data_IF_822503050090
#
_entry.id   IF_822503050090
#
_cell.length_a   1.000
_cell.length_b   1.000
_cell.length_c   1.000
_cell.angle_alpha   90.00
_cell.angle_beta   90.00
_cell.angle_gamma   90.00
#
_symmetry.space_group_name_H-M   'P 1'
#
loop_
_entity.id
_entity.type
_entity.pdbx_description
1 polymer ?
#
# COMPACT_ATOMS: atom_id res chain seq x y z
N UNK A 1 -31.90 -25.39 -18.04
CA UNK A 1 -32.09 -23.82 -18.60
C UNK A 1 -31.60 -22.58 -18.14
N UNK A 2 -30.78 -23.05 -17.54
CA UNK A 2 -29.69 -21.78 -16.87
C UNK A 2 -28.23 -21.21 -18.08
N UNK A 3 -28.30 -22.15 -18.95
CA UNK A 3 -27.39 -22.22 -20.07
C UNK A 3 -27.69 -21.28 -21.19
N UNK A 4 -28.86 -21.39 -21.53
CA UNK A 4 -29.57 -20.99 -22.68
C UNK A 4 -29.75 -19.29 -22.16
N UNK A 5 -29.56 -18.81 -21.20
CA UNK A 5 -29.66 -17.40 -20.55
C UNK A 5 -28.97 -17.00 -20.36
N UNK A 6 -27.76 -17.57 -20.28
CA UNK A 6 -26.04 -17.08 -19.86
C UNK A 6 -25.39 -16.66 -21.60
N UNK A 7 -26.34 -17.69 -22.29
CA UNK A 7 -25.37 -17.59 -23.59
C UNK A 7 -26.22 -16.16 -24.42
N UNK A 8 -27.44 -16.24 -24.58
CA UNK A 8 -28.40 -15.19 -24.86
C UNK A 8 -27.69 -13.87 -24.85
N UNK A 9 -27.13 -13.48 -22.93
CA UNK A 9 -26.87 -12.40 -22.58
C UNK A 9 -25.26 -11.92 -23.17
N UNK A 10 -24.68 -12.94 -23.16
CA UNK A 10 -23.07 -12.86 -23.38
C UNK A 10 -23.24 -13.12 -25.17
N UNK A 11 -23.68 -13.11 -26.29
CA UNK A 11 -24.57 -12.61 -27.45
C UNK A 11 -25.01 -11.18 -27.35
N UNK A 12 -25.71 -11.07 -26.77
CA UNK A 12 -26.16 -9.62 -26.80
C UNK A 12 -25.16 -8.76 -25.81
N UNK A 13 -24.06 -9.21 -25.64
CA UNK A 13 -23.04 -8.28 -24.79
C UNK A 13 -22.02 -7.92 -26.08
N UNK A 14 -21.76 -9.12 -26.34
CA UNK A 14 -20.32 -9.12 -27.85
C UNK A 14 -21.13 -8.09 -28.75
N UNK A 15 -22.68 -8.13 -29.31
CA UNK A 15 -23.38 -7.48 -30.37
C UNK A 15 -23.42 -5.85 -29.50
N UNK A 16 -23.26 -5.68 -28.67
CA UNK A 16 -23.27 -4.34 -28.01
C UNK A 16 -21.66 -3.65 -28.05
N UNK A 17 -20.73 -4.54 -27.53
CA UNK A 17 -19.34 -4.06 -27.79
C UNK A 17 -19.61 -3.83 -29.19
N UNK A 18 -19.56 -4.47 -29.73
CA UNK A 18 -19.25 -4.47 -31.70
C UNK A 18 -19.77 -2.91 -32.48
N UNK A 19 -21.19 -2.59 -31.55
CA UNK A 19 -21.98 -1.73 -32.05
C UNK A 19 -21.31 -0.08 -31.19
N UNK A 20 -21.18 0.04 -30.10
CA UNK A 20 -20.49 0.84 -29.21
C UNK A 20 -19.37 2.15 -30.11
N UNK A 21 -18.38 1.78 -30.90
CA UNK A 21 -17.44 2.07 -31.40
C UNK A 21 -18.05 2.81 -32.43
N UNK A 22 -19.28 2.82 -33.33
CA UNK A 22 -20.16 3.21 -33.92
C UNK A 22 -20.55 4.72 -33.71
N UNK A 23 -20.99 4.83 -32.64
CA UNK A 23 -21.86 5.84 -31.98
C UNK A 23 -21.28 7.08 -31.96
N UNK A 24 -21.94 8.23 -32.28
CA UNK A 24 -20.78 9.53 -32.05
C UNK A 24 -20.07 10.24 -32.69
N UNK A 25 -19.84 9.60 -34.17
CA UNK A 25 -19.28 9.64 -35.43
C UNK A 25 -19.59 10.96 -35.91
N UNK A 26 -20.98 11.23 -35.94
CA UNK A 26 -21.36 12.27 -36.74
C UNK A 26 -21.65 13.70 -35.48
N UNK A 27 -21.17 14.65 -35.92
CA UNK A 27 -20.78 15.76 -34.82
C UNK A 27 -22.79 16.28 -34.39
N UNK A 28 -23.61 16.25 -35.23
CA UNK A 28 -24.94 16.09 -34.67
C UNK A 28 -25.61 15.49 -33.59
N UNK A 29 -24.99 13.96 -33.71
CA UNK A 29 -25.48 12.86 -33.06
C UNK A 29 -24.82 13.02 -31.67
N UNK A 30 -23.56 13.51 -31.48
CA UNK A 30 -22.61 13.33 -30.19
C UNK A 30 -23.35 13.76 -28.71
N UNK A 31 -24.32 13.99 -28.41
CA UNK A 31 -25.04 14.73 -27.46
C UNK A 31 -25.97 13.74 -27.02
N UNK A 32 -26.64 12.86 -28.15
CA UNK A 32 -27.49 11.99 -28.01
C UNK A 32 -26.99 10.60 -27.79
N UNK A 33 -25.96 10.66 -28.24
CA UNK A 33 -24.91 9.44 -28.55
C UNK A 33 -24.52 9.66 -27.18
N UNK A 34 -23.73 10.32 -26.64
CA UNK A 34 -23.73 10.27 -25.21
C UNK A 34 -24.20 9.63 -24.18
N UNK A 35 -25.51 10.40 -24.29
CA UNK A 35 -26.42 10.30 -23.11
C UNK A 35 -27.04 8.51 -23.39
N UNK A 36 -27.17 8.01 -24.72
CA UNK A 36 -27.41 6.89 -24.64
C UNK A 36 -26.21 5.79 -24.11
N UNK A 37 -25.20 5.95 -25.13
CA UNK A 37 -24.12 5.49 -24.11
C UNK A 37 -23.84 4.93 -22.79
N UNK A 38 -23.91 6.46 -22.15
CA UNK A 38 -24.23 6.55 -20.60
C UNK A 38 -25.39 5.96 -19.83
N UNK A 39 -26.29 5.12 -20.56
CA UNK A 39 -27.66 4.85 -19.84
C UNK A 39 -27.00 3.60 -19.78
N UNK A 40 -25.85 2.82 -20.66
CA UNK A 40 -25.23 1.66 -19.81
C UNK A 40 -24.35 1.02 -18.92
N UNK A 41 -24.22 2.13 -18.04
CA UNK A 41 -23.57 2.45 -17.28
C UNK A 41 -23.92 2.02 -15.78
N UNK A 42 -24.75 1.28 -15.51
CA UNK A 42 -25.79 0.64 -14.61
C UNK A 42 -25.29 -0.32 -14.13
N UNK A 43 -25.67 -1.13 -13.23
CA UNK A 43 -25.78 -2.21 -12.09
C UNK A 43 -25.79 -3.59 -12.73
N UNK A 44 -27.24 -3.65 -13.60
CA UNK A 44 -27.67 -4.82 -14.74
C UNK A 44 -26.55 -4.93 -16.20
N UNK A 45 -25.97 -4.05 -16.27
CA UNK A 45 -25.24 -4.20 -17.66
C UNK A 45 -23.69 -4.69 -17.58
N UNK A 46 -23.35 -5.84 -18.04
CA UNK A 46 -22.44 -6.72 -17.62
C UNK A 46 -20.78 -5.53 -18.36
N UNK A 47 -20.05 -5.85 -16.98
CA UNK A 47 -18.62 -4.88 -17.23
C UNK A 47 -18.01 -5.12 -18.47
N UNK A 48 -17.90 -5.77 -19.61
CA UNK A 48 -17.32 -5.60 -20.73
C UNK A 48 -17.92 -4.73 -21.59
N UNK A 49 -19.10 -4.87 -21.43
CA UNK A 49 -20.26 -3.59 -22.28
C UNK A 49 -20.06 -2.16 -21.62
N UNK A 50 -19.90 -2.34 -20.29
CA UNK A 50 -19.45 -0.65 -19.73
C UNK A 50 -18.30 0.12 -20.09
N UNK A 51 -17.13 -0.62 -19.98
CA UNK A 51 -16.05 -0.82 -20.42
C UNK A 51 -15.87 -0.34 -21.94
N UNK A 52 -16.48 -0.71 -23.00
CA UNK A 52 -17.06 -0.51 -24.33
C UNK A 52 -17.40 0.76 -24.09
N UNK A 53 -18.49 1.03 -23.25
CA UNK A 53 -18.96 2.23 -23.31
C UNK A 53 -18.58 3.60 -22.83
N UNK A 54 -17.35 3.06 -22.12
CA UNK A 54 -16.66 4.68 -21.21
C UNK A 54 -15.64 4.48 -22.20
N UNK A 55 -14.85 3.46 -23.40
CA UNK A 55 -13.83 4.10 -24.34
C UNK A 55 -14.31 4.75 -25.33
N UNK A 56 -16.16 4.43 -25.82
CA UNK A 56 -16.97 5.21 -26.60
C UNK A 56 -17.12 6.55 -25.75
N UNK A 57 -17.02 6.74 -25.12
CA UNK A 57 -17.63 8.32 -24.16
C UNK A 57 -16.54 8.79 -24.17
N UNK A 58 -14.91 8.33 -24.43
CA UNK A 58 -13.61 9.11 -23.93
C UNK A 58 -13.48 9.33 -25.39
N UNK A 59 -13.95 8.45 -26.87
CA UNK A 59 -13.87 8.72 -27.83
C UNK A 59 -14.50 10.29 -28.36
N UNK A 60 -15.62 10.03 -28.01
CA UNK A 60 -16.89 10.58 -28.73
C UNK A 60 -16.30 12.24 -28.39
N UNK A 61 -15.73 12.59 -27.27
CA UNK A 61 -14.80 13.97 -26.84
C UNK A 61 -15.98 14.98 -26.59
N UNK A 62 -16.75 14.61 -25.84
CA UNK A 62 -17.93 16.10 -26.08
C UNK A 62 -18.23 16.20 -24.57
N UNK A 63 -18.79 17.74 -24.15
CA UNK A 63 -19.09 18.00 -22.75
C UNK A 63 -19.69 16.83 -22.07
N UNK A 64 -21.07 16.26 -22.86
CA UNK A 64 -21.81 15.30 -22.64
C UNK A 64 -21.46 14.20 -22.13
N UNK A 65 -19.94 13.86 -23.01
CA UNK A 65 -19.69 12.40 -22.37
C UNK A 65 -19.01 12.72 -20.87
N UNK A 66 -18.36 13.60 -20.22
CA UNK A 66 -18.24 13.52 -19.13
C UNK A 66 -19.33 13.74 -18.28
N UNK A 67 -20.38 14.38 -18.61
CA UNK A 67 -21.45 14.57 -18.04
C UNK A 67 -21.94 12.92 -17.62
N UNK A 68 -21.99 12.03 -18.64
CA UNK A 68 -22.52 10.70 -18.46
C UNK A 68 -21.34 10.13 -17.91
N UNK A 69 -20.03 10.11 -17.68
CA UNK A 69 -18.97 9.18 -17.32
C UNK A 69 -19.33 9.59 -15.82
N UNK A 70 -20.07 11.03 -15.50
CA UNK A 70 -19.67 11.14 -13.95
C UNK A 70 -21.61 10.58 -13.47
N UNK A 71 -21.99 11.17 -14.48
CA UNK A 71 -23.77 10.52 -13.60
C UNK A 71 -23.81 9.02 -13.20
N UNK A 72 -23.29 8.12 -13.85
CA UNK A 72 -22.78 6.76 -13.46
C UNK A 72 -22.14 6.78 -12.37
N UNK A 73 -21.56 7.44 -11.64
CA UNK A 73 -20.00 6.91 -10.63
C UNK A 73 -20.57 6.41 -9.38
N UNK A 74 -21.56 6.43 -9.23
CA UNK A 74 -22.34 5.55 -8.25
C UNK A 74 -22.23 4.42 -8.14
N UNK A 75 -22.70 3.80 -8.62
CA UNK A 75 -23.12 2.36 -9.68
C UNK A 75 -21.93 2.22 -10.12
N UNK A 76 -20.58 2.64 -10.34
CA UNK A 76 -19.61 1.95 -11.19
C UNK A 76 -18.57 1.06 -10.16
N UNK A 77 -18.29 -0.20 -10.26
CA UNK A 77 -17.61 -1.03 -9.84
C UNK A 77 -15.80 -0.56 -10.06
N UNK A 78 -14.77 -1.15 -9.17
CA UNK A 78 -13.99 -0.29 -8.91
C UNK A 78 -12.84 -0.49 -10.07
N UNK A 79 -13.14 -1.12 -10.84
CA UNK A 79 -12.62 -1.87 -12.59
C UNK A 79 -12.96 -0.21 -13.29
N UNK A 80 -14.07 -0.31 -13.54
CA UNK A 80 -14.70 0.49 -13.99
C UNK A 80 -14.30 2.61 -13.91
N UNK A 81 -14.57 2.16 -12.38
CA UNK A 81 -14.20 3.53 -11.98
C UNK A 81 -12.86 4.34 -12.13
N UNK A 82 -11.79 3.16 -12.34
CA UNK A 82 -10.45 3.37 -12.70
C UNK A 82 -10.31 4.06 -14.21
N UNK A 83 -11.25 3.12 -14.76
CA UNK A 83 -11.72 3.93 -16.29
C UNK A 83 -12.29 4.78 -16.96
N UNK A 84 -13.07 5.22 -15.79
CA UNK A 84 -13.92 6.03 -15.75
C UNK A 84 -12.61 7.71 -15.48
N UNK A 85 -11.98 7.81 -14.54
CA UNK A 85 -11.45 8.39 -13.80
C UNK A 85 -9.58 8.94 -14.99
N UNK A 86 -9.48 7.67 -15.66
CA UNK A 86 -8.49 7.63 -16.87
C UNK A 86 -9.28 8.05 -18.07
N UNK A 87 -10.66 8.15 -18.44
CA UNK A 87 -10.72 9.14 -19.11
C UNK A 87 -10.91 10.43 -18.93
N UNK A 88 -11.41 10.28 -17.79
CA UNK A 88 -12.08 12.03 -17.26
C UNK A 88 -10.56 12.78 -17.18
N UNK A 89 -9.33 12.13 -16.80
CA UNK A 89 -7.77 13.06 -16.60
C UNK A 89 -7.20 12.89 -17.80
N UNK A 90 -7.62 12.65 -18.85
CA UNK A 90 -7.17 12.61 -20.27
C UNK A 90 -7.03 14.05 -21.20
N UNK A 91 -8.13 14.43 -20.09
CA UNK A 91 -8.26 16.17 -20.99
C UNK A 91 -8.43 17.60 -19.99
N UNK A 92 -7.86 18.25 -20.01
CA UNK A 92 -8.02 19.44 -19.12
C UNK A 92 -9.44 19.88 -18.42
N UNK A 93 -10.31 20.26 -19.41
CA UNK A 93 -11.79 20.41 -19.28
C UNK A 93 -12.34 19.50 -18.54
N UNK A 94 -12.21 18.25 -18.96
CA UNK A 94 -13.18 16.90 -18.00
C UNK A 94 -12.26 16.69 -16.70
N UNK A 95 -10.96 17.14 -16.26
CA UNK A 95 -10.17 17.29 -15.09
C UNK A 95 -10.76 17.92 -14.24
N UNK A 96 -11.27 19.26 -15.50
CA UNK A 96 -12.26 20.85 -14.28
C UNK A 96 -13.53 20.44 -14.18
N UNK A 97 -14.19 19.16 -14.65
CA UNK A 97 -15.65 18.58 -14.02
C UNK A 97 -15.31 17.82 -12.76
N UNK A 98 -14.34 16.75 -12.94
CA UNK A 98 -13.93 16.37 -12.35
C UNK A 98 -13.31 16.97 -10.95
N UNK A 99 -13.12 17.83 -11.35
CA UNK A 99 -12.53 18.49 -9.73
C UNK A 99 -13.53 19.61 -9.32
N UNK A 100 -14.68 19.78 -10.06
CA UNK A 100 -15.90 20.72 -9.81
C UNK A 100 -16.86 19.04 -8.76
N UNK A 101 -16.94 18.18 -9.15
CA UNK A 101 -17.90 17.45 -8.28
C UNK A 101 -16.83 16.83 -6.97
N UNK A 102 -15.59 17.55 -7.08
CA UNK A 102 -14.98 16.51 -5.52
C UNK A 102 -14.87 18.23 -4.81
N UNK A 103 -15.12 19.69 -5.41
CA UNK A 103 -15.31 20.80 -4.88
C UNK A 103 -16.80 20.93 -4.09
N UNK A 104 -18.10 20.34 -4.93
CA UNK A 104 -19.15 19.93 -4.51
C UNK A 104 -19.43 19.02 -3.45
N UNK A 105 -18.43 18.51 -2.84
CA UNK A 105 -18.48 17.08 -2.31
C UNK A 105 -19.46 15.74 -3.01
N UNK A 106 -19.91 15.99 -4.27
CA UNK A 106 -20.85 14.58 -5.12
C UNK A 106 -19.75 13.88 -5.10
N UNK A 107 -18.50 13.93 -5.24
CA UNK A 107 -17.82 12.76 -4.87
C UNK A 107 -16.58 12.86 -3.99
N UNK A 108 -16.17 12.24 -3.22
CA UNK A 108 -15.35 11.80 -1.83
C UNK A 108 -13.95 12.07 -2.72
N UNK A 109 -12.98 12.72 -2.31
CA UNK A 109 -11.45 13.27 -2.63
C UNK A 109 -10.93 11.32 -1.95
N UNK A 110 -11.48 10.51 -1.27
CA UNK A 110 -11.29 9.68 -0.84
C UNK A 110 -11.48 8.41 -2.10
N UNK A 111 -12.12 8.84 -2.81
CA UNK A 111 -12.66 7.57 -3.95
C UNK A 111 -11.10 7.84 -4.90
N UNK A 112 -10.55 9.07 -5.70
CA UNK A 112 -9.16 9.38 -5.96
C UNK A 112 -8.20 8.54 -5.80
N UNK A 113 -7.92 7.04 -6.46
CA UNK A 113 -6.70 6.36 -6.07
C UNK A 113 -5.15 6.64 -6.28
N UNK A 114 -4.24 6.93 -5.76
CA UNK A 114 -2.69 7.10 -5.65
C UNK A 114 -1.88 7.54 -6.71
N UNK A 115 -2.59 7.09 -7.52
CA UNK A 115 -2.20 7.13 -8.98
C UNK A 115 -2.63 8.27 -9.74
N UNK A 116 -3.58 8.29 -9.74
CA UNK A 116 -4.77 9.42 -10.10
C UNK A 116 -4.46 10.49 -8.88
N UNK A 117 -4.11 11.05 -7.94
CA UNK A 117 -3.83 12.25 -6.89
C UNK A 117 -2.61 12.67 -7.65
N UNK A 118 -1.45 11.86 -7.90
CA UNK A 118 -0.62 12.26 -8.40
C UNK A 118 -0.20 13.03 -9.59
N UNK A 119 -1.16 12.32 -10.59
CA UNK A 119 -1.48 12.93 -12.13
C UNK A 119 -1.59 14.03 -12.02
N UNK A 120 -2.85 14.32 -10.94
CA UNK A 120 -3.80 15.57 -10.69
C UNK A 120 -2.82 16.78 -9.74
N UNK A 121 -2.09 16.03 -9.05
CA UNK A 121 -1.20 17.15 -8.19
C UNK A 121 0.16 17.49 -8.78
N UNK A 122 0.69 16.70 -10.15
CA UNK A 122 1.61 16.87 -11.03
C UNK A 122 1.33 17.24 -12.23
N UNK A 123 -0.64 17.72 -12.25
CA UNK A 123 -0.84 18.29 -13.65
C UNK A 123 0.02 19.18 -14.70
N UNK A 124 0.09 18.97 -15.75
CA UNK A 124 0.48 20.37 -16.60
C UNK A 124 -0.13 21.54 -16.21
N UNK A 125 -1.47 21.90 -16.13
CA UNK A 125 -1.85 22.76 -16.06
C UNK A 125 -1.97 23.50 -14.46
N UNK A 126 -1.35 24.80 -14.09
CA UNK A 126 -1.04 25.09 -12.72
C UNK A 126 -2.51 25.02 -11.81
N UNK A 127 -3.21 25.61 -12.70
CA UNK A 127 -4.84 25.94 -12.02
C UNK A 127 -5.59 24.55 -11.28
N UNK A 128 -5.27 23.53 -12.30
CA UNK A 128 -5.66 21.97 -12.10
C UNK A 128 -4.48 21.53 -11.11
N UNK A 129 -3.24 21.74 -10.76
CA UNK A 129 -2.72 21.73 -9.60
C UNK A 129 -2.95 22.21 -8.14
N UNK A 130 -3.25 23.70 -8.00
CA UNK A 130 -3.34 24.05 -7.15
C UNK A 130 -5.16 23.76 -6.46
N UNK A 131 -5.75 23.60 -7.39
CA UNK A 131 -7.39 22.96 -7.11
C UNK A 131 -7.16 21.44 -6.17
N UNK A 132 -6.56 20.61 -6.67
CA UNK A 132 -6.22 19.18 -6.85
C UNK A 132 -5.22 19.30 -5.16
N UNK A 133 -4.22 19.95 -5.23
CA UNK A 133 -3.62 19.78 -3.76
C UNK A 133 -5.00 20.30 -2.82
N UNK A 134 -5.52 21.53 -2.90
CA UNK A 134 -6.69 21.65 -2.05
C UNK A 134 -7.47 20.98 -1.43
N UNK A 135 -8.42 20.14 -2.31
CA UNK A 135 -9.28 19.32 -2.40
C UNK A 135 -9.36 17.81 -2.06
N UNK A 136 -7.75 17.66 -2.10
CA UNK A 136 -7.08 15.58 -1.74
C UNK A 136 -6.77 15.72 -0.60
N UNK A 137 -5.86 17.44 -0.29
CA UNK A 137 -5.49 17.34 1.57
C UNK A 137 -6.77 18.16 2.61
N UNK A 138 -7.61 18.79 1.73
CA UNK A 138 -9.41 19.15 2.20
C UNK A 138 -9.52 17.60 2.77
N UNK A 139 -9.58 16.27 1.94
CA UNK A 139 -9.89 15.18 2.58
C UNK A 139 -10.25 14.82 3.97
N UNK A 140 -9.31 14.87 4.69
CA UNK A 140 -9.48 14.03 5.54
C UNK A 140 -10.36 15.34 6.56
N UNK A 141 -11.20 13.90 7.92
CA UNK A 141 -11.89 14.85 8.33
C UNK A 141 -10.86 15.24 9.42
N UNK A 142 -10.84 16.88 9.85
CA UNK A 142 -10.30 17.35 10.65
C UNK A 142 -10.15 16.65 11.97
N UNK A 143 -10.90 15.75 12.34
CA UNK A 143 -11.12 15.69 14.07
C UNK A 143 -10.15 14.19 13.85
N UNK A 144 -10.66 13.38 12.68
CA UNK A 144 -9.28 11.98 12.73
C UNK A 144 -8.15 12.06 12.30
N UNK A 145 -7.77 13.78 11.77
CA UNK A 145 -6.35 14.10 11.71
C UNK A 145 -6.07 14.63 12.98
N UNK A 146 -6.51 15.80 13.79
CA UNK A 146 -6.31 15.42 15.50
C UNK A 146 -5.54 14.28 16.23
N UNK A 147 -6.96 13.16 15.79
CA UNK A 147 -6.20 11.85 16.66
C UNK A 147 -5.58 11.61 15.53
N UNK A 148 -4.84 11.39 14.71
CA UNK A 148 -3.52 10.70 14.03
C UNK A 148 -2.68 11.68 14.50
N UNK A 149 -2.69 12.76 14.62
CA UNK A 149 -1.53 14.02 15.36
C UNK A 149 -1.13 13.31 16.81
N UNK A 150 -2.27 13.55 17.20
CA UNK A 150 -2.54 12.88 18.95
C UNK A 150 -1.47 11.86 19.45
N UNK A 151 -1.88 10.48 18.65
CA UNK A 151 -1.18 9.34 18.34
C UNK A 151 0.33 9.53 17.92
N UNK A 152 0.67 9.85 16.79
CA UNK A 152 1.80 10.59 16.30
C UNK A 152 2.50 11.11 17.52
N UNK A 153 2.40 11.89 18.54
CA UNK A 153 2.84 12.54 19.51
C UNK A 153 3.22 11.53 20.32
N UNK A 154 1.88 10.85 21.08
CA UNK A 154 2.23 9.74 22.41
C UNK A 154 3.35 8.68 21.83
N UNK A 155 3.25 8.13 20.42
CA UNK A 155 4.52 7.65 19.77
C UNK A 155 5.89 8.12 19.86
N UNK A 156 5.93 9.13 20.16
CA UNK A 156 7.38 9.86 20.29
C UNK A 156 7.66 9.84 21.43
N UNK A 157 6.82 9.95 22.15
CA UNK A 157 7.23 9.85 23.67
C UNK A 157 7.09 8.28 24.23
N UNK A 158 7.18 7.54 23.53
CA UNK A 158 7.43 5.88 24.24
C UNK A 158 8.99 6.09 24.69
N UNK A 159 9.08 5.27 25.04
CA UNK A 159 10.53 4.63 25.76
C UNK A 159 11.12 3.62 25.24
N UNK A 160 10.34 2.57 24.46
CA UNK A 160 10.25 1.20 23.94
C UNK A 160 9.44 1.38 22.44
N UNK A 161 10.15 0.78 21.59
CA UNK A 161 9.75 -0.22 20.44
C UNK A 161 8.46 -0.58 20.69
N UNK A 162 7.29 -1.11 19.57
CA UNK A 162 6.89 -1.64 19.43
C UNK A 162 6.98 -3.56 19.78
N UNK A 163 6.39 -4.24 20.57
CA UNK A 163 6.73 -5.64 20.62
C UNK A 163 5.31 -6.38 19.08
N UNK A 164 5.97 -6.99 18.40
CA UNK A 164 5.66 -7.67 17.24
C UNK A 164 4.63 -8.69 17.78
N UNK A 165 4.80 -9.38 18.87
CA UNK A 165 4.39 -11.02 19.21
C UNK A 165 3.26 -10.20 20.57
N UNK A 166 3.26 -9.11 20.47
CA UNK A 166 1.91 -8.36 21.55
C UNK A 166 0.68 -7.80 20.30
N UNK A 167 1.91 -7.39 19.21
CA UNK A 167 0.88 -6.42 18.33
C UNK A 167 0.46 -7.81 17.16
N UNK A 168 0.73 -9.02 17.41
CA UNK A 168 -0.11 -10.18 17.00
C UNK A 168 -1.15 -10.45 17.47
N UNK A 169 -1.39 -10.41 19.06
CA UNK A 169 -2.56 -10.65 19.92
C UNK A 169 -3.68 -9.59 19.35
N UNK A 170 -3.27 -8.29 19.48
CA UNK A 170 -3.95 -7.59 19.03
C UNK A 170 -4.41 -6.95 17.73
N UNK A 171 -3.70 -7.70 16.28
CA UNK A 171 -4.38 -7.72 15.15
C UNK A 171 -5.49 -8.83 14.99
N UNK A 172 -5.25 -9.77 15.76
CA UNK A 172 -6.23 -10.95 16.28
C UNK A 172 -7.56 -10.37 16.58
N UNK A 173 -7.30 -9.48 17.99
CA UNK A 173 -8.76 -9.55 18.81
C UNK A 173 -9.36 -8.05 18.17
N UNK A 174 -8.65 -7.21 17.28
CA UNK A 174 -9.05 -5.83 17.07
C UNK A 174 -9.34 -6.23 15.87
N UNK A 175 -10.24 -7.56 14.99
CA UNK A 175 -10.93 -6.96 14.13
C UNK A 175 -9.87 -6.73 12.51
N UNK A 176 -8.65 -6.74 12.98
CA UNK A 176 -7.45 -6.18 11.86
C UNK A 176 -7.80 -7.87 10.83
N UNK A 177 -7.73 -8.89 11.55
CA UNK A 177 -7.52 -9.92 11.23
C UNK A 177 -8.65 -10.68 10.52
N UNK A 178 -9.77 -10.27 10.77
CA UNK A 178 -11.27 -9.84 9.68
C UNK A 178 -11.04 -9.63 8.24
N UNK A 179 -10.29 -8.77 8.48
CA UNK A 179 -10.51 -8.27 6.87
C UNK A 179 -8.63 -8.44 6.23
N UNK A 180 -7.75 -8.34 7.15
CA UNK A 180 -6.11 -8.49 6.29
C UNK A 180 -5.65 -9.83 6.91
N UNK A 181 -5.30 -10.22 5.86
CA UNK A 181 -4.24 -11.77 6.20
C UNK A 181 -2.51 -11.21 6.30
N UNK A 182 -2.18 -11.48 7.35
CA UNK A 182 -0.68 -11.35 7.74
C UNK A 182 -0.33 -12.67 8.31
N UNK A 183 0.90 -13.26 7.11
CA UNK A 183 1.58 -15.05 7.78
C UNK A 183 0.01 -16.07 7.69
N UNK A 184 -0.41 -16.11 8.73
CA UNK A 184 -1.33 -17.56 8.80
C UNK A 184 -2.34 -17.43 9.54
N UNK A 185 -2.61 -15.52 9.96
CA UNK A 185 -3.38 -15.21 10.78
C UNK A 185 -4.34 -13.96 9.87
N UNK A 186 -5.75 -14.14 9.73
CA UNK A 186 -6.79 -13.50 9.04
C UNK A 186 -7.22 -14.12 7.76
N UNK A 187 -7.82 -13.21 6.98
CA UNK A 187 -8.54 -13.50 5.64
C UNK A 187 -8.30 -12.44 4.78
N UNK A 188 -7.97 -13.09 3.60
CA UNK A 188 -7.22 -12.05 2.21
C UNK A 188 -8.48 -10.94 2.03
N UNK A 189 -9.25 -10.32 2.62
CA UNK A 189 -10.20 -9.01 1.89
C UNK A 189 -9.69 -8.50 1.58
N UNK A 190 -9.44 -7.69 2.84
CA UNK A 190 -8.99 -6.19 2.55
C UNK A 190 -7.25 -6.28 1.49
N UNK A 191 -6.37 -5.26 1.55
CA UNK A 191 -5.01 -5.17 1.22
C UNK A 191 -4.02 -6.09 1.58
N UNK A 192 -3.28 -6.98 0.49
CA UNK A 192 -1.84 -7.57 1.22
C UNK A 192 -1.25 -6.80 1.93
N UNK A 193 -0.87 -6.91 3.23
CA UNK A 193 -0.06 -6.08 4.12
C UNK A 193 1.19 -6.17 4.08
N UNK A 194 1.66 -7.67 3.47
CA UNK A 194 3.03 -7.96 3.39
C UNK A 194 3.25 -7.23 1.88
N UNK A 195 2.54 -6.76 1.11
CA UNK A 195 2.82 -6.21 -0.09
C UNK A 195 2.57 -4.84 0.07
N UNK A 196 2.84 -4.68 1.11
CA UNK A 196 2.67 -2.78 1.11
C UNK A 196 4.25 -2.44 0.94
N UNK A 197 4.14 -0.85 0.36
CA UNK A 197 5.46 -0.77 0.00
C UNK A 197 6.05 0.59 0.88
N UNK A 198 5.17 1.33 1.14
CA UNK A 198 5.23 1.85 2.61
C UNK A 198 4.63 1.39 3.99
N UNK A 199 5.84 0.92 4.60
CA UNK A 199 5.06 0.37 5.88
C UNK A 199 5.94 1.26 7.42
N UNK A 200 6.31 2.55 6.86
CA UNK A 200 6.63 3.79 7.98
C UNK A 200 5.33 4.04 8.86
N UNK A 201 6.00 4.09 10.18
CA UNK A 201 4.90 4.10 11.21
C UNK A 201 4.32 5.50 10.75
N UNK A 202 4.11 6.03 10.04
CA UNK A 202 3.56 7.24 9.88
C UNK A 202 2.46 7.06 9.01
N UNK A 203 2.81 6.17 8.13
CA UNK A 203 1.92 5.55 7.16
C UNK A 203 0.34 4.93 7.15
N UNK A 204 0.98 3.62 8.30
CA UNK A 204 0.35 2.96 8.90
C UNK A 204 -0.31 3.47 10.11
N UNK A 205 -0.10 4.22 10.59
CA UNK A 205 -0.79 5.50 11.05
C UNK A 205 -1.68 6.17 10.57
N UNK A 206 -1.20 6.51 9.90
CA UNK A 206 -2.77 7.40 9.07
C UNK A 206 -3.69 6.21 8.74
N UNK A 207 -2.92 5.40 8.27
CA UNK A 207 -3.90 4.24 7.37
C UNK A 207 -4.89 3.31 8.22
N UNK A 208 -4.22 3.52 9.44
CA UNK A 208 -5.26 2.94 10.60
C UNK A 208 -6.61 3.39 11.38
N UNK A 209 -6.03 4.89 11.71
CA UNK A 209 -6.64 6.62 12.40
C UNK A 209 -7.23 6.78 10.80
N UNK A 210 -7.08 7.23 10.26
CA UNK A 210 -7.65 7.70 9.17
C UNK A 210 -7.99 6.74 8.07
N UNK A 211 -8.63 6.10 7.78
CA UNK A 211 -8.75 4.71 6.49
C UNK A 211 -9.67 5.39 5.41
N UNK A 212 -10.29 6.66 5.99
CA UNK A 212 -10.91 7.22 4.81
C UNK A 212 -9.86 8.12 3.53
N UNK A 213 -8.92 8.58 4.48
CA UNK A 213 -7.72 9.83 3.79
C UNK A 213 -7.32 9.36 2.07
N UNK A 214 -7.30 8.06 2.03
CA UNK A 214 -7.44 7.63 0.52
C UNK A 214 -7.10 6.06 0.46
N UNK A 215 -8.42 5.77 -0.57
CA UNK A 215 -8.94 4.49 -0.31
C UNK A 215 -9.38 4.54 -1.81
N UNK A 216 -8.45 3.27 -2.20
CA UNK A 216 -8.51 2.90 -3.76
C UNK A 216 -9.80 2.34 -3.57
N UNK A 217 -10.36 2.60 -4.59
CA UNK A 217 -11.96 1.95 -5.21
C UNK A 217 -12.65 0.66 -4.87
N UNK A 218 -11.52 -0.26 -5.25
CA UNK A 218 -11.80 -1.67 -4.71
C UNK A 218 -12.10 -1.98 -2.93
N UNK A 219 -11.78 -1.34 -2.65
CA UNK A 219 -11.69 -1.12 -0.88
C UNK A 219 -12.60 -0.23 -0.19
N UNK A 220 -13.60 0.33 -1.24
CA UNK A 220 -15.18 0.83 -0.67
C UNK A 220 -16.15 -0.18 -0.29
N UNK A 221 -16.91 0.24 0.42
CA UNK A 221 -18.37 -0.89 0.63
C UNK A 221 -18.92 -0.29 -0.18
N UNK A 222 -19.85 -0.78 -0.71
CA UNK A 222 -20.54 -1.27 -1.64
C UNK A 222 -22.09 -1.77 -0.79
N UNK A 223 -23.20 -1.32 -1.51
CA UNK A 223 -24.29 -1.56 -0.85
C UNK A 223 -25.21 -1.99 -2.07
N UNK A 224 -25.87 -2.96 -1.88
CA UNK A 224 -26.59 -3.78 -3.49
C UNK A 224 -28.20 -3.98 -2.43
N UNK A 225 -29.42 -3.28 -3.12
CA UNK A 225 -30.54 -3.87 -2.83
C UNK A 225 -31.11 -5.00 -3.98
N UNK A 226 -31.04 -5.99 -3.62
CA UNK A 226 -31.73 -6.86 -5.00
C UNK A 226 -33.40 -6.55 -5.07
N UNK A 227 -34.63 -7.03 -6.28
CA UNK A 227 -35.58 -6.75 -6.28
C UNK A 227 -36.66 -7.40 -5.52
N UNK A 228 -36.10 -7.91 -4.75
CA UNK A 228 -36.89 -9.51 -4.03
C UNK A 228 -36.65 -8.66 -2.22
N UNK A 229 -35.72 -7.18 -1.87
CA UNK A 229 -35.96 -6.34 -0.98
C UNK A 229 -34.52 -6.65 -0.15
N UNK A 230 -33.76 -7.54 -0.19
CA UNK A 230 -32.89 -8.23 0.37
C UNK A 230 -31.78 -7.03 0.11
N UNK A 231 -31.13 -6.44 1.13
CA UNK A 231 -30.23 -5.93 1.16
C UNK A 231 -29.08 -6.76 1.71
N UNK A 232 -27.31 -6.24 0.38
CA UNK A 232 -26.00 -7.07 1.04
C UNK A 232 -25.09 -5.81 0.76
N UNK A 233 -24.16 -5.52 1.99
CA UNK A 233 -23.46 -4.40 2.22
C UNK A 233 -21.49 -4.89 2.59
N UNK A 234 -20.90 -4.94 1.46
CA UNK A 234 -19.69 -5.72 1.40
C UNK A 234 -18.69 -5.07 0.37
N UNK A 235 -17.64 -5.38 0.35
CA UNK A 235 -16.88 -5.28 0.08
C UNK A 235 -16.45 -6.09 -1.79
N UNK A 236 -16.80 -5.62 -2.83
CA UNK A 236 -16.58 -6.47 -4.35
C UNK A 236 -15.26 -7.19 -4.08
N UNK A 237 -15.36 -8.69 -4.05
CA UNK A 237 -14.36 -9.21 -4.56
C UNK A 237 -14.07 -9.97 -5.57
N UNK A 238 -15.10 -10.14 -6.51
CA UNK A 238 -15.29 -10.91 -7.64
C UNK A 238 -16.15 -10.18 -8.64
N UNK A 239 -16.43 -10.09 -9.98
CA UNK A 239 -16.61 -9.35 -10.74
C UNK A 239 -16.99 -10.47 -11.89
N UNK A 240 -18.35 -11.07 -12.78
CA UNK A 240 -18.25 -11.41 -14.16
C UNK A 240 -19.40 -10.92 -14.66
N UNK A 241 -19.21 -11.41 -16.32
CA UNK A 241 -20.81 -11.18 -17.15
C UNK A 241 -22.18 -11.06 -16.64
N UNK A 242 -22.36 -12.05 -15.25
CA UNK A 242 -24.44 -12.36 -15.18
C UNK A 242 -23.72 -12.74 -13.62
N UNK A 243 -22.73 -11.60 -12.85
CA UNK A 243 -22.53 -11.73 -11.28
C UNK A 243 -21.90 -10.53 -10.54
N UNK A 244 -22.25 -10.19 -9.35
CA UNK A 244 -21.23 -9.64 -8.69
C UNK A 244 -21.18 -10.36 -7.31
N UNK A 245 -19.79 -10.29 -6.38
CA UNK A 245 -19.62 -10.73 -5.56
C UNK A 245 -19.45 -9.99 -4.46
N UNK A 246 -19.92 -9.66 -3.29
CA UNK A 246 -19.68 -9.01 -2.23
C UNK A 246 -19.32 -9.94 -1.09
N UNK A 247 -17.75 -9.42 -0.29
CA UNK A 247 -17.89 -9.93 0.62
C UNK A 247 -18.13 -8.98 2.14
N UNK A 248 -18.96 -9.94 2.96
CA UNK A 248 -19.08 -8.98 3.96
C UNK A 248 -17.65 -8.77 5.04
N UNK A 249 -18.20 -7.97 6.52
CA UNK A 249 -16.94 -7.99 7.50
C UNK A 249 -16.74 -9.48 7.69
N UNK A 250 -17.70 -10.41 7.72
CA UNK A 250 -17.26 -12.23 8.76
C UNK A 250 -16.12 -12.62 7.53
N UNK A 251 -15.78 -11.84 6.36
CA UNK A 251 -15.42 -12.62 5.07
C UNK A 251 -16.01 -13.54 4.46
N UNK A 252 -17.68 -13.69 4.64
CA UNK A 252 -18.20 -14.41 3.50
C UNK A 252 -18.73 -13.94 2.47
N UNK A 253 -18.37 -14.46 1.00
CA UNK A 253 -18.78 -13.89 -0.48
C UNK A 253 -20.29 -14.06 -0.11
N UNK A 254 -21.12 -13.57 -0.74
CA UNK A 254 -22.57 -13.16 -1.19
C UNK A 254 -22.32 -13.12 -2.77
N UNK A 255 -22.25 -13.73 -3.81
CA UNK A 255 -22.77 -13.84 -5.25
C UNK A 255 -24.18 -13.40 -5.16
N UNK A 256 -24.76 -11.84 -5.91
CA UNK A 256 -25.87 -11.63 -6.38
C UNK A 256 -25.74 -11.77 -8.24
N UNK A 257 -27.03 -12.18 -8.97
CA UNK A 257 -26.90 -12.24 -10.60
C UNK A 257 -27.36 -10.69 -10.46
N UNK A 258 -27.02 -9.91 -11.64
CA UNK A 258 -26.87 -8.87 -11.66
C UNK A 258 -28.58 -8.57 -12.31
N UNK A 259 -28.75 -9.40 -12.79
CA UNK A 259 -30.79 -9.43 -13.29
C UNK A 259 -31.03 -9.38 -11.79
N UNK A 260 -30.95 -9.56 -10.55
CA UNK A 260 -31.82 -9.36 -10.05
C UNK A 260 -31.39 -8.04 -8.69
N UNK A 261 -30.43 -7.52 -8.98
CA UNK A 261 -29.76 -5.98 -8.70
C UNK A 261 -31.07 -5.07 -9.22
N UNK A 262 -31.56 -4.44 -7.79
CA UNK A 262 -32.32 -3.00 -8.25
C UNK A 262 -31.62 -2.18 -8.27
N UNK A 263 -30.63 -1.44 -6.91
CA UNK A 263 -29.77 -0.43 -6.52
C UNK A 263 -28.88 -1.12 -6.51
N UNK A 264 -27.57 -0.70 -6.65
CA UNK A 264 -26.23 -0.57 -6.55
C UNK A 264 -25.59 0.23 -6.51
N UNK A 265 -25.36 0.84 -5.07
CA UNK A 265 -24.20 1.94 -4.72
C UNK A 265 -22.95 1.64 -3.90
N UNK A 266 -21.84 2.30 -4.73
CA UNK A 266 -20.61 2.14 -3.84
C UNK A 266 -20.97 3.12 -2.58
N UNK A 267 -20.18 3.28 -1.42
CA UNK A 267 -20.21 4.28 -0.07
C UNK A 267 -18.70 4.75 -0.82
N UNK A 268 -18.81 6.40 -0.09
CA UNK A 268 -17.90 7.17 -0.32
C UNK A 268 -17.16 6.93 0.84
N UNK A 269 -16.98 5.63 1.48
CA UNK A 269 -15.85 5.62 3.11
C UNK A 269 -15.39 4.12 2.53
N UNK A 270 -14.28 3.99 3.27
CA UNK A 270 -13.37 2.89 3.41
C UNK A 270 -14.40 1.46 3.87
N UNK A 271 -14.04 0.70 3.44
CA UNK A 271 -14.86 -0.43 4.04
C UNK A 271 -13.89 -1.24 5.44
N UNK A 272 -12.54 -0.32 5.41
CA UNK A 272 -11.93 -0.44 7.11
C UNK A 272 -12.76 0.43 7.94
N UNK A 273 -13.36 -0.11 9.20
CA UNK A 273 -14.05 1.27 9.92
C UNK A 273 -13.03 2.19 10.44
N UNK A 274 -13.62 3.50 10.79
CA UNK A 274 -13.21 4.21 11.05
C UNK A 274 -13.67 4.24 12.82
N UNK A 275 -12.57 4.78 13.78
CA UNK A 275 -12.72 4.69 15.42
C UNK A 275 -12.37 3.53 15.71
N UNK A 276 -11.21 2.14 15.29
CA UNK A 276 -10.81 0.91 15.73
C UNK A 276 -9.94 1.32 16.83
N UNK A 277 -9.52 2.69 17.50
CA UNK A 277 -8.71 3.50 18.50
C UNK A 277 -10.01 3.29 19.66
N UNK A 278 -11.18 3.65 19.23
CA UNK A 278 -12.24 3.77 20.69
C UNK A 278 -12.82 2.32 20.95
N UNK A 279 -12.27 1.25 20.05
CA UNK A 279 -12.92 -0.32 19.77
C UNK A 279 -14.44 -0.11 20.68
N UNK A 280 -14.76 0.61 20.31
CA UNK A 280 -16.63 0.61 20.12
C UNK A 280 -17.18 -0.77 20.03
N UNK A 281 -16.73 -1.59 19.48
CA UNK A 281 -16.90 -2.92 18.63
C UNK A 281 -17.21 -4.26 19.68
N UNK A 282 -16.13 -4.07 20.81
CA UNK A 282 -16.10 -4.94 21.77
C UNK A 282 -16.95 -4.20 23.28
N UNK A 283 -18.14 -4.32 23.75
CA UNK A 283 -18.58 -4.09 25.07
C UNK A 283 -17.71 -3.63 26.15
N UNK A 284 -16.38 -2.69 26.11
CA UNK A 284 -15.84 -2.41 26.55
C UNK A 284 -15.29 -1.43 27.33
N UNK A 285 -15.49 -1.35 28.84
CA UNK A 285 -15.28 0.28 29.42
C UNK A 285 -14.48 0.92 29.55
N UNK A 286 -13.06 0.44 28.84
CA UNK A 286 -11.63 1.25 29.10
C UNK A 286 -11.03 1.76 27.62
N UNK A 287 -10.11 2.88 27.71
CA UNK A 287 -10.18 3.58 26.53
C UNK A 287 -9.41 2.27 25.59
N UNK A 288 -9.76 2.10 24.08
CA UNK A 288 -9.25 0.93 23.22
C UNK A 288 -8.36 1.06 22.67
N UNK A 289 -7.12 1.58 22.92
CA UNK A 289 -5.87 1.38 21.85
C UNK A 289 -5.20 1.91 22.80
N UNK A 290 -4.34 2.05 23.69
CA UNK A 290 -3.05 2.79 24.10
C UNK A 290 -1.74 3.37 22.94
N UNK A 291 -1.04 4.37 23.28
CA UNK A 291 0.02 4.15 21.92
C UNK A 291 0.99 2.95 21.91
N UNK A 292 1.31 2.73 23.31
CA UNK A 292 1.52 1.25 22.86
C UNK A 292 1.38 0.01 22.39
N UNK A 293 0.04 -0.09 22.84
CA UNK A 293 -0.60 -1.40 21.88
C UNK A 293 -0.65 -0.51 20.29
N UNK A 294 -0.86 0.47 19.56
CA UNK A 294 -0.88 1.00 18.22
C UNK A 294 0.71 0.66 17.74
N UNK A 295 1.68 0.66 18.57
CA UNK A 295 3.26 0.53 18.49
C UNK A 295 3.64 -0.96 18.12
N UNK A 296 2.79 -1.77 19.14
CA UNK A 296 2.77 -3.29 19.12
C UNK A 296 2.68 -3.52 18.06
N UNK A 297 1.41 -2.95 17.60
CA UNK A 297 0.14 -3.54 16.17
C UNK A 297 1.17 -2.91 14.75
N UNK A 298 1.80 -2.09 14.95
CA UNK A 298 2.90 -1.51 13.87
C UNK A 298 3.98 -2.38 14.00
N UNK A 299 4.61 -2.69 14.73
CA UNK A 299 5.37 -3.34 14.76
C UNK A 299 5.47 -4.53 14.15
N UNK A 300 4.15 -5.16 14.13
CA UNK A 300 3.81 -6.63 13.84
C UNK A 300 3.54 -6.36 12.29
N UNK A 301 2.64 -5.05 12.29
CA UNK A 301 2.44 -5.32 10.67
C UNK A 301 4.03 -4.81 9.98
N UNK A 302 4.90 -4.70 10.50
CA UNK A 302 6.31 -3.72 10.40
C UNK A 302 7.08 -5.33 9.72
N UNK A 303 6.53 -6.39 10.96
CA UNK A 303 7.24 -7.43 10.91
C UNK A 303 6.74 -8.30 9.84
N UNK A 304 5.93 -8.50 8.89
CA UNK A 304 5.24 -8.83 7.76
C UNK A 304 6.30 -9.51 7.00
N UNK A 305 7.48 -8.72 6.67
CA UNK A 305 8.49 -9.49 5.99
C UNK A 305 8.14 -10.89 6.04
N UNK A 306 9.24 -11.90 5.17
CA UNK A 306 9.54 -13.53 5.55
C UNK A 306 10.47 -13.41 6.75
N UNK A 307 10.20 -14.53 7.35
CA UNK A 307 11.29 -14.38 8.77
C UNK A 307 12.50 -14.57 8.14
N UNK A 308 13.51 -13.86 9.37
CA UNK A 308 14.77 -13.70 9.18
C UNK A 308 15.08 -15.45 8.57
N UNK A 309 16.41 -15.87 7.77
CA UNK A 309 17.23 -17.23 8.01
C UNK A 309 17.26 -17.65 8.90
N UNK A 310 17.43 -18.73 9.41
CA UNK A 310 18.40 -19.27 10.36
C UNK A 310 19.33 -20.23 10.14
N UNK A 311 20.36 -19.82 10.97
CA UNK A 311 21.76 -20.23 10.89
C UNK A 311 21.71 -21.18 12.03
N UNK A 312 22.97 -22.10 12.57
CA UNK A 312 23.60 -22.52 13.73
C UNK A 312 24.64 -21.51 13.78
N UNK A 313 25.18 -21.09 15.25
CA UNK A 313 25.51 -19.61 15.37
C UNK A 313 25.05 -18.05 14.81
N UNK A 314 24.21 -18.58 14.33
CA UNK A 314 23.29 -17.04 13.97
C UNK A 314 21.85 -16.56 15.02
N UNK A 315 22.27 -15.80 16.04
CA UNK A 315 21.62 -15.50 16.88
C UNK A 315 21.34 -13.66 17.03
N UNK A 316 20.03 -13.51 15.96
CA UNK A 316 19.60 -12.06 15.81
C UNK A 316 18.97 -11.64 17.27
N UNK A 317 19.72 -10.58 17.82
CA UNK A 317 19.40 -9.92 19.25
C UNK A 317 19.70 -8.60 19.08
N UNK A 318 18.95 -7.58 20.02
CA UNK A 318 19.29 -6.06 20.33
C UNK A 318 20.73 -6.08 20.75
N UNK A 319 21.56 -5.19 19.58
CA UNK A 319 22.79 -4.60 19.68
C UNK A 319 22.96 -3.31 20.51
N UNK A 320 23.48 -3.61 21.92
CA UNK A 320 23.79 -1.90 23.27
C UNK A 320 25.47 -1.45 22.49
N UNK A 321 25.52 -0.48 22.44
CA UNK A 321 26.65 0.63 22.97
C UNK A 321 27.91 -0.46 23.68
N UNK A 322 29.25 -0.51 23.40
CA UNK A 322 30.09 -0.65 24.20
C UNK A 322 30.36 0.63 25.51
N UNK A 323 31.40 0.88 26.30
CA UNK A 323 31.40 1.62 27.29
C UNK A 323 31.96 2.76 26.20
N UNK A 324 32.69 2.69 25.03
CA UNK A 324 32.73 3.90 24.59
C UNK A 324 31.41 4.47 23.48
N UNK A 325 30.75 4.21 23.65
CA UNK A 325 29.34 4.41 22.94
C UNK A 325 29.56 3.57 21.21
N UNK A 326 30.48 2.35 21.12
CA UNK A 326 30.70 2.08 19.68
C UNK A 326 29.60 0.88 19.43
N UNK A 327 28.99 0.79 18.57
CA UNK A 327 28.25 -0.23 18.56
C UNK A 327 28.85 -1.13 17.41
N UNK A 328 28.45 -2.41 17.90
CA UNK A 328 29.25 -3.64 16.99
C UNK A 328 28.07 -4.61 16.70
N UNK A 329 28.16 -4.37 15.43
CA UNK A 329 26.99 -5.45 14.68
C UNK A 329 27.31 -6.37 13.67
N UNK A 330 27.75 -7.75 14.62
CA UNK A 330 28.48 -9.09 14.13
C UNK A 330 27.48 -9.47 13.08
N UNK A 331 28.05 -10.00 12.13
CA UNK A 331 27.28 -10.91 11.45
C UNK A 331 26.00 -12.13 12.30
N UNK A 332 26.80 -12.88 13.63
CA UNK A 332 26.77 -13.71 14.77
C UNK A 332 24.77 -12.71 15.18
N UNK A 333 24.92 -11.49 14.84
CA UNK A 333 23.73 -11.38 15.29
C UNK A 333 22.69 -10.48 14.40
N UNK A 334 23.04 -10.78 13.41
CA UNK A 334 22.52 -10.16 11.90
C UNK A 334 20.68 -11.21 11.73
N UNK A 335 19.98 -10.54 11.21
CA UNK A 335 18.51 -10.97 11.10
C UNK A 335 19.18 -11.07 9.04
N UNK A 336 19.01 -12.69 8.56
CA UNK A 336 19.53 -12.54 7.34
C UNK A 336 17.89 -12.24 6.27
N UNK A 337 18.01 -11.89 4.85
CA UNK A 337 17.04 -12.42 4.55
C UNK A 337 17.46 -12.57 2.83
N UNK A 338 16.06 -12.49 1.65
CA UNK A 338 16.65 -12.68 0.66
C UNK A 338 16.81 -14.28 0.27
N UNK A 339 17.46 -14.07 -0.98
CA UNK A 339 17.44 -15.44 -1.79
C UNK A 339 18.66 -16.15 -1.77
N UNK A 340 20.11 -15.08 -1.90
CA UNK A 340 20.93 -16.12 -1.40
C UNK A 340 22.24 -15.89 -0.27
N UNK A 341 21.89 -14.62 0.31
CA UNK A 341 22.32 -14.01 1.76
C UNK A 341 22.35 -14.92 2.37
N UNK A 342 23.74 -15.35 2.96
CA UNK A 342 23.78 -17.32 4.25
C UNK A 342 24.81 -16.67 5.08
N UNK A 343 24.46 -16.80 6.36
CA UNK A 343 25.76 -16.83 7.28
C UNK A 343 26.30 -18.22 7.32
N UNK A 344 27.68 -17.59 7.20
CA UNK A 344 28.28 -18.76 7.06
C UNK A 344 29.54 -19.51 8.45
N UNK A 345 29.26 -20.23 9.16
CA UNK A 345 29.25 -20.68 10.69
C UNK A 345 30.79 -21.08 10.63
N UNK A 346 31.50 -20.99 9.79
CA UNK A 346 33.08 -21.44 9.92
C UNK A 346 33.88 -20.13 9.55
N UNK A 347 33.39 -18.94 8.83
CA UNK A 347 33.84 -17.77 9.31
C UNK A 347 33.31 -16.33 9.78
N UNK A 348 32.46 -16.82 10.62
CA UNK A 348 31.57 -16.00 10.86
C UNK A 348 30.90 -14.70 10.52
N UNK A 349 30.80 -14.95 9.48
CA UNK A 349 30.53 -13.75 8.67
C UNK A 349 29.31 -13.91 7.85
N UNK A 350 28.72 -12.72 6.93
CA UNK A 350 27.68 -12.92 5.96
C UNK A 350 27.96 -13.25 4.45
N UNK A 351 27.93 -13.99 3.93
CA UNK A 351 28.30 -14.09 2.39
C UNK A 351 26.85 -14.56 1.40
N UNK A 352 27.83 -15.15 0.32
CA UNK A 352 26.83 -14.90 -1.33
C UNK A 352 25.83 -14.17 -1.29
N UNK A 353 26.55 -12.54 -1.17
CA UNK A 353 24.94 -12.19 -1.31
C UNK A 353 25.25 -11.41 -2.69
N UNK A 354 24.48 -12.13 -3.59
CA UNK A 354 24.42 -12.26 -4.58
C UNK A 354 22.85 -11.25 -5.68
N UNK A 355 22.09 -11.19 -4.82
CA UNK A 355 21.13 -10.93 -4.84
C UNK A 355 20.22 -9.35 -4.85
N UNK A 356 19.60 -9.05 -5.68
CA UNK A 356 19.16 -7.44 -5.20
C UNK A 356 18.19 -7.47 -3.80
N UNK A 357 17.19 -8.61 -4.11
CA UNK A 357 16.93 -8.65 -2.63
C UNK A 357 17.14 -9.01 -0.96
N UNK A 358 18.53 -9.17 -1.50
CA UNK A 358 19.41 -9.90 -0.29
C UNK A 358 19.41 -8.40 0.45
N UNK A 359 19.16 -9.11 1.82
CA UNK A 359 19.64 -7.26 2.91
C UNK A 359 20.08 -8.10 4.51
N UNK A 360 20.86 -7.79 5.38
CA UNK A 360 21.03 -7.91 6.46
C UNK A 360 20.57 -6.93 7.42
N UNK A 361 20.28 -7.09 8.65
CA UNK A 361 19.22 -6.42 9.47
C UNK A 361 19.76 -6.03 11.20
N UNK A 362 20.15 -5.50 11.29
CA UNK A 362 20.30 -5.20 13.10
C UNK A 362 19.74 -4.61 13.78
N UNK A 363 19.30 -4.80 14.89
CA UNK A 363 18.23 -4.20 15.61
C UNK A 363 19.25 -3.47 16.87
N UNK A 364 19.53 -1.86 17.17
CA UNK A 364 20.22 -1.67 17.84
C UNK A 364 19.82 -0.91 18.83
N UNK A 365 20.56 -0.42 20.02
CA UNK A 365 19.23 0.24 20.90
C UNK A 365 21.31 1.38 21.27
N UNK A 366 20.03 2.47 21.04
CA UNK A 366 20.79 3.88 21.45
C UNK A 366 20.92 4.99 22.15
N UNK A 367 21.62 4.91 23.28
CA UNK A 367 21.35 5.49 24.72
C UNK A 367 21.09 7.04 24.14
N UNK A 368 22.05 7.53 23.65
CA UNK A 368 22.11 8.91 23.12
C UNK A 368 22.01 9.43 21.98
N UNK A 369 21.54 10.35 20.86
CA UNK A 369 21.38 10.95 19.99
C UNK A 369 22.88 11.61 19.34
N UNK A 370 23.77 10.84 18.21
CA UNK A 370 25.09 11.10 17.97
C UNK A 370 25.45 10.57 17.11
N UNK A 371 26.19 11.40 16.06
CA UNK A 371 26.83 11.33 14.80
C UNK A 371 27.73 9.85 14.85
N UNK A 372 27.72 8.72 14.29
CA UNK A 372 28.85 8.09 14.13
C UNK A 372 29.35 7.52 13.21
N UNK A 373 30.90 7.19 12.27
CA UNK A 373 31.39 7.13 11.58
C UNK A 373 30.77 5.45 11.56
N UNK A 374 30.31 4.89 9.67
CA UNK A 374 30.31 3.85 9.59
C UNK A 374 31.70 2.92 9.25
N UNK A 375 31.93 1.93 9.64
CA UNK A 375 33.43 1.21 9.62
C UNK A 375 33.02 -0.39 9.40
N UNK A 376 32.98 -0.73 8.33
CA UNK A 376 32.56 -2.34 7.55
C UNK A 376 33.84 -3.10 7.55
N UNK A 377 34.00 -4.18 8.45
CA UNK A 377 35.30 -5.00 8.10
C UNK A 377 34.66 -6.18 7.13
N UNK A 378 35.38 -6.23 6.08
CA UNK A 378 34.75 -7.15 4.92
C UNK A 378 35.92 -7.71 4.02
N UNK A 379 35.17 -8.47 3.38
CA UNK A 379 35.99 -8.89 2.02
C UNK A 379 35.51 -9.19 0.93
N UNK A 380 36.47 -8.64 -0.19
CA UNK A 380 36.09 -8.84 -1.44
C UNK A 380 36.90 -8.70 -2.85
N UNK A 381 36.99 -9.59 -3.25
CA UNK A 381 37.72 -10.45 -4.40
C UNK A 381 37.65 -8.69 -5.58
N UNK A 382 39.19 -8.49 -6.08
CA UNK A 382 38.89 -7.01 -7.03
C UNK A 382 38.71 -7.46 -7.98
N UNK A 383 38.31 -8.64 -8.71
CA UNK A 383 37.21 -8.71 -9.55
C UNK A 383 35.55 -8.86 -9.70
N UNK A 384 35.42 -8.74 -8.25
CA UNK A 384 34.11 -8.61 -8.20
C UNK A 384 33.90 -7.28 -7.22
N UNK A 385 34.41 -6.81 -7.43
CA UNK A 385 34.26 -5.23 -6.55
C UNK A 385 33.60 -4.09 -7.50
N UNK A 386 33.40 -3.09 -6.77
CA UNK A 386 32.67 -1.91 -7.21
C UNK A 386 30.89 -2.06 -7.00
N UNK A 387 30.51 -2.41 -6.69
CA UNK A 387 29.23 -2.78 -6.62
C UNK A 387 28.77 -1.63 -5.25
N UNK A 388 27.60 -0.95 -5.23
CA UNK A 388 27.51 0.16 -3.92
C UNK A 388 26.29 -0.70 -3.04
N UNK A 389 26.58 -0.21 -2.08
CA UNK A 389 26.21 -0.74 -0.89
C UNK A 389 25.30 0.25 -0.33
N UNK A 390 24.06 0.45 0.60
CA UNK A 390 23.22 1.15 1.10
C UNK A 390 22.91 0.69 2.56
N UNK A 391 23.13 1.68 3.40
CA UNK A 391 22.83 1.65 4.77
C UNK A 391 21.48 2.44 5.05
N UNK A 392 20.76 1.98 5.89
CA UNK A 392 19.55 2.83 5.96
C UNK A 392 18.81 2.49 7.34
N UNK A 393 19.17 3.62 8.04
CA UNK A 393 18.56 3.52 9.62
C UNK A 393 17.15 4.91 9.41
N UNK A 394 16.68 4.98 10.40
CA UNK A 394 15.64 6.12 11.19
C UNK A 394 15.31 7.25 9.39
N UNK A 395 14.94 6.32 8.08
CA UNK A 395 14.67 7.77 7.11
C UNK A 395 15.93 7.75 6.64
N UNK A 396 16.89 7.78 6.95
CA UNK A 396 18.77 7.88 6.39
C UNK A 396 19.00 6.82 5.28
N UNK A 397 19.79 7.23 4.18
CA UNK A 397 20.05 6.41 3.55
C UNK A 397 21.60 7.32 3.19
N UNK A 398 22.80 6.44 3.45
CA UNK A 398 24.31 6.27 3.21
C UNK A 398 24.20 5.27 2.42
N UNK A 399 25.04 5.81 0.78
CA UNK A 399 25.52 4.77 0.21
C UNK A 399 26.96 4.54 0.15
N UNK A 400 27.65 3.96 -0.27
CA UNK A 400 29.15 3.99 -0.42
C UNK A 400 29.50 2.62 -1.37
N UNK A 401 30.91 3.02 -2.13
CA UNK A 401 30.89 1.81 -2.91
C UNK A 401 32.11 0.90 -2.36
N UNK A 402 31.79 -0.15 -2.38
CA UNK A 402 32.54 -1.53 -2.59
C UNK A 402 33.83 -1.78 -3.19
N UNK A 403 35.04 -1.50 -2.32
CA UNK A 403 36.18 -1.85 -3.26
C UNK A 403 36.94 -3.40 -2.48
N UNK A 404 37.75 -3.68 -4.03
CA UNK A 404 38.23 -5.03 -3.66
C UNK A 404 38.97 -5.03 -2.07
N UNK A 405 39.43 -5.60 -1.74
CA UNK A 405 39.84 -5.91 -0.82
C UNK A 405 41.80 -7.47 -0.87
N UNK A 406 41.38 -7.56 -2.54
CA UNK A 406 42.53 -8.77 -2.85
C UNK A 406 42.07 -9.23 -3.42
N UNK A 407 41.47 -10.36 -2.32
CA UNK A 407 40.41 -11.67 -2.45
C UNK A 407 39.53 -12.05 -0.81
N UNK A 408 38.56 -12.70 -1.41
CA UNK A 408 38.03 -13.42 -0.60
C UNK A 408 37.86 -13.61 1.02
N UNK A 409 39.77 -13.86 1.19
CA UNK A 409 39.80 -14.62 2.29
C UNK A 409 40.63 -12.95 3.18
N UNK A 410 40.89 -11.99 2.62
CA UNK A 410 41.74 -10.70 3.35
C UNK A 410 40.56 -10.08 3.20
N UNK A 411 39.88 -9.83 5.11
CA UNK A 411 39.24 -8.84 5.39
C UNK A 411 39.99 -7.56 5.71
N UNK A 412 39.38 -6.39 5.03
CA UNK A 412 40.00 -5.20 5.55
C UNK A 412 38.88 -4.52 6.33
N UNK A 413 38.93 -3.37 6.89
CA UNK A 413 38.12 -2.25 7.47
C UNK A 413 38.26 -1.00 6.82
N UNK A 414 37.25 -0.39 5.86
CA UNK A 414 37.01 0.61 5.52
C UNK A 414 35.62 1.32 6.34
N UNK A 415 36.33 2.79 6.02
CA UNK A 415 35.50 3.58 6.88
C UNK A 415 34.49 3.97 5.44
N UNK A 416 32.92 4.03 5.26
CA UNK A 416 32.02 3.79 4.18
C UNK A 416 31.29 4.85 4.38
N UNK A 417 31.13 6.11 5.41
CA UNK A 417 30.59 7.01 5.70
C UNK A 417 29.85 7.53 6.91
N UNK A 418 29.17 8.50 7.75
CA UNK A 418 28.52 9.01 8.98
C UNK A 418 27.25 8.72 8.57
N UNK A 419 26.38 8.36 10.12
CA UNK A 419 25.73 8.26 9.77
C UNK A 419 24.77 8.81 11.62
N UNK A 420 23.71 9.71 11.10
CA UNK A 420 22.86 10.25 12.96
C UNK A 420 22.40 9.40 13.50
N UNK A 421 22.63 8.81 14.63
CA UNK A 421 21.73 7.76 15.28
C UNK A 421 21.34 8.71 16.52
N UNK A 422 19.79 8.73 16.60
CA UNK A 422 18.90 9.38 17.70
C UNK A 422 18.71 8.05 18.08
N UNK A 423 18.37 8.91 19.88
CA UNK A 423 18.53 7.78 20.71
C UNK A 423 17.27 7.06 20.03
N UNK A 424 17.18 6.12 21.22
CA UNK A 424 15.95 4.74 20.89
C UNK A 424 16.25 3.79 19.81
N UNK A 425 15.46 2.92 19.82
CA UNK A 425 15.85 1.27 19.40
C UNK A 425 15.63 1.54 18.03
N UNK A 426 16.03 1.34 16.90
CA UNK A 426 16.64 1.37 15.30
C UNK A 426 16.83 -0.25 14.81
N UNK A 427 16.48 -0.10 13.99
CA UNK A 427 16.53 -1.12 13.02
C UNK A 427 18.00 -0.69 11.76
N UNK A 428 18.92 -1.21 11.86
CA UNK A 428 20.04 -0.39 10.76
C UNK A 428 19.40 -1.62 9.73
N UNK A 429 19.66 -1.40 8.67
CA UNK A 429 19.63 -2.26 7.07
C UNK A 429 20.26 -2.42 6.27
N UNK A 430 21.02 -3.31 6.16
CA UNK A 430 22.30 -2.98 4.65
C UNK A 430 21.89 -4.10 3.46
N UNK A 431 21.72 -3.01 2.28
CA UNK A 431 21.70 -3.87 1.27
C UNK A 431 22.33 -3.57 -0.31
N UNK A 432 22.28 -4.50 -0.78
CA UNK A 432 22.78 -3.39 -2.46
C UNK A 432 21.86 -2.32 -2.85
N UNK A 433 22.48 -1.55 -3.47
CA UNK A 433 22.03 -0.17 -4.01
C UNK A 433 21.28 -0.31 -5.21
N UNK A 434 22.18 -1.05 -5.85
CA UNK A 434 21.42 -1.51 -7.31
C UNK A 434 21.47 -2.79 -7.71
N UNK A 435 21.04 -3.76 -8.79
CA UNK A 435 21.19 -4.78 -9.38
C UNK A 435 22.55 -5.85 -9.78
N UNK A 436 22.82 -6.11 -8.29
CA UNK A 436 24.93 -6.54 -8.57
C UNK A 436 24.95 -7.45 -9.81
N UNK A 437 26.81 -6.92 -10.10
CA UNK A 437 27.09 -7.74 -11.15
C UNK A 437 27.63 -8.93 -11.04
N UNK A 438 27.90 -9.38 -9.42
CA UNK A 438 28.48 -10.63 -9.47
C UNK A 438 28.11 -11.00 -7.59
N UNK A 439 28.83 -10.74 -6.74
CA UNK A 439 28.77 -10.64 -5.08
C UNK A 439 29.08 -9.01 -4.53
N UNK A 440 28.38 -8.43 -3.61
CA UNK A 440 28.58 -7.68 -2.68
C UNK A 440 29.85 -7.94 -2.10
N UNK A 441 29.82 -8.32 -1.07
CA UNK A 441 30.99 -8.45 -0.04
C UNK A 441 30.65 -10.12 0.59
N UNK A 442 31.51 -10.30 1.39
CA UNK A 442 31.59 -11.09 3.05
C UNK A 442 31.97 -10.12 3.64
N UNK A 443 30.64 -9.79 4.67
CA UNK A 443 31.01 -9.26 6.29
C UNK A 443 30.95 -10.00 7.06
N UNK A 444 32.08 -9.35 7.92
CA UNK A 444 32.00 -10.04 9.38
C UNK A 444 31.10 -9.15 9.89
N UNK A 445 31.81 -7.84 10.16
CA UNK A 445 30.92 -6.83 11.14
C UNK A 445 31.11 -5.41 10.75
N UNK A 446 29.98 -5.33 11.03
CA UNK A 446 30.05 -3.23 11.22
C UNK A 446 30.12 -2.70 12.39
N UNK A 447 30.67 -1.94 12.08
CA UNK A 447 30.86 -0.78 13.60
C UNK A 447 30.28 0.66 13.29
N UNK A 448 29.58 0.95 14.55
CA UNK A 448 29.01 2.59 14.45
C UNK A 448 30.31 3.31 15.56
N UNK A 449 31.01 4.03 14.99
CA UNK A 449 32.10 4.40 16.20
C UNK A 449 31.46 6.13 16.20
N UNK A 450 31.02 6.22 17.35
CA UNK A 450 30.54 7.81 17.59
C UNK A 450 32.13 8.68 17.16
N UNK A 451 31.51 9.46 16.45
CA UNK A 451 32.65 10.87 16.52
C UNK A 451 33.35 11.63 17.81
#
# INVERSE_FOLDING_TARGET
MTNLKSEEVEAAANAAMAGLPMLGRTPADRVADAELVGALLIPQVPVPVQSAAIATLARINHASSATALLGGWRMLTPTLRQQVLDALLSRTAWTDRLLDQLETKVMSSAEIDATRRQRLIGHSNAAIRVRAVKLLDAASNADRQKVVAEYAAKLKELKQSGDATRGADIFKQRQCAACHKLRDIGTPVGPDLVALTDKSTAALLTAILDPNKAVEAKYLAYAASTKEGRIVVGMIVAETGNSITLAGPDGKPVTLLRADIDEFVASNKSFMPEGLELGLWLNVKEPLMTAESLADLIAFVQSSGPPPKKFDGNQPDAVTADANGTLKLLATNAEIYGKTLVFEPQFKNLGYWGSVDDRAVWTIQVSKTRKHSIRLNYACDNGMAGNEVVFELAGQSVKAKIVGTGSWENYQTAILGELDLPAGQHRLTIRSAETLKNHLMDLKELRLVPE
#
